data_IF_911259951628
#
_entry.id   IF_911259951628
#
_cell.length_a   1.000
_cell.length_b   1.000
_cell.length_c   1.000
_cell.angle_alpha   90.00
_cell.angle_beta   90.00
_cell.angle_gamma   90.00
#
_symmetry.space_group_name_H-M   'P 1'
#
loop_
_entity.id
_entity.type
_entity.pdbx_description
1 polymer ?
#
# COMPACT_ATOMS: atom_id res chain seq x y z
N UNK A 1 -19.71 9.30 -5.86
CA UNK A 1 -18.43 8.42 -6.57
C UNK A 1 -18.14 7.35 -5.39
N UNK A 2 -17.54 6.29 -6.21
CA UNK A 2 -17.60 4.79 -5.45
C UNK A 2 -15.91 5.25 -5.18
N UNK A 3 -15.38 4.74 -4.18
CA UNK A 3 -14.05 4.92 -3.67
C UNK A 3 -13.26 3.41 -4.14
N UNK A 4 -12.21 3.47 -4.03
CA UNK A 4 -11.40 2.29 -5.15
C UNK A 4 -10.37 1.66 -4.15
N UNK A 5 -10.32 0.83 -3.89
CA UNK A 5 -9.15 0.01 -2.97
C UNK A 5 -8.09 -0.75 -3.91
N UNK A 6 -6.91 -0.92 -3.75
CA UNK A 6 -5.74 -1.59 -3.99
C UNK A 6 -5.29 -2.38 -3.07
N UNK A 7 -5.42 -3.98 -2.89
CA UNK A 7 -5.05 -4.91 -2.44
C UNK A 7 -3.39 -5.33 -2.75
N UNK A 8 -2.33 -5.42 -1.85
CA UNK A 8 -1.16 -5.91 -2.21
C UNK A 8 -0.85 -6.64 -1.23
N UNK A 9 0.32 -7.89 -1.38
CA UNK A 9 0.98 -8.89 -0.63
C UNK A 9 2.40 -8.67 -0.94
N UNK A 10 3.47 -8.54 0.18
CA UNK A 10 4.54 -8.35 -0.09
C UNK A 10 5.48 -9.55 0.36
N UNK A 11 6.33 -10.01 -0.47
CA UNK A 11 7.37 -11.27 0.69
C UNK A 11 8.48 -10.15 0.86
N UNK A 12 9.14 -10.23 2.14
CA UNK A 12 11.03 -9.46 2.70
C UNK A 12 11.77 -10.95 3.00
N UNK A 13 12.16 -11.23 2.32
CA UNK A 13 13.30 -12.31 2.14
C UNK A 13 14.36 -12.24 3.56
N UNK A 14 14.27 -11.27 3.94
CA UNK A 14 15.05 -10.63 5.16
C UNK A 14 13.95 -10.68 6.81
N UNK A 15 13.08 -10.76 6.39
CA UNK A 15 12.01 -10.97 7.48
C UNK A 15 11.64 -9.48 7.32
N UNK A 16 10.02 -9.10 7.97
CA UNK A 16 9.75 -7.68 7.79
C UNK A 16 10.11 -6.78 9.54
N UNK A 17 10.61 -5.89 8.67
CA UNK A 17 10.76 -4.58 9.58
C UNK A 17 10.00 -4.44 10.71
N UNK A 18 10.33 -3.32 11.75
CA UNK A 18 9.79 -3.59 13.12
C UNK A 18 8.00 -2.44 12.57
N UNK A 19 7.31 -2.28 13.43
CA UNK A 19 5.89 -1.21 13.12
C UNK A 19 6.35 0.22 13.36
N UNK A 20 7.45 0.31 14.27
CA UNK A 20 7.86 1.74 14.24
C UNK A 20 8.72 2.08 13.02
N UNK A 21 9.64 0.88 12.24
CA UNK A 21 10.12 1.17 11.21
C UNK A 21 9.12 1.41 9.77
N UNK A 22 8.03 0.16 9.63
CA UNK A 22 7.32 0.38 8.92
C UNK A 22 6.48 1.62 8.95
N UNK A 23 6.19 2.18 10.50
CA UNK A 23 5.73 3.55 10.59
C UNK A 23 6.28 4.58 9.70
N UNK A 24 7.36 4.95 10.80
CA UNK A 24 8.59 5.79 9.62
C UNK A 24 8.34 6.33 8.42
N UNK A 25 8.78 4.61 7.56
CA UNK A 25 8.66 4.36 6.33
C UNK A 25 7.70 4.99 5.56
N UNK A 26 6.22 4.77 6.02
CA UNK A 26 5.39 4.98 5.03
C UNK A 26 4.90 6.69 5.80
N UNK A 27 5.43 7.29 7.07
CA UNK A 27 5.69 8.73 7.49
C UNK A 27 6.17 9.40 6.02
N UNK A 28 7.58 8.96 5.77
CA UNK A 28 8.58 9.55 4.73
C UNK A 28 8.10 9.74 3.74
N UNK A 29 7.69 8.49 3.47
CA UNK A 29 7.22 8.49 1.95
C UNK A 29 6.14 8.74 1.48
N UNK A 30 4.77 8.51 2.11
CA UNK A 30 3.74 8.63 1.66
C UNK A 30 2.98 9.56 2.17
N UNK A 31 3.21 10.10 3.48
CA UNK A 31 2.37 11.46 4.11
C UNK A 31 2.91 12.95 2.97
N UNK A 32 1.98 13.79 2.62
CA UNK A 32 1.75 14.72 1.58
C UNK A 32 2.52 14.04 0.29
N UNK A 33 2.43 13.27 0.05
CA UNK A 33 3.24 12.76 -1.36
C UNK A 33 2.27 11.66 -2.04
N UNK A 34 1.23 11.65 -1.90
CA UNK A 34 0.13 10.57 -1.94
C UNK A 34 -1.15 10.77 -2.10
N UNK A 35 -2.39 10.68 -3.29
CA UNK A 35 -3.90 10.91 -2.98
C UNK A 35 -4.13 9.82 -2.44
N UNK A 36 -3.70 8.82 -2.15
CA UNK A 36 -4.85 7.83 -1.39
C UNK A 36 -5.61 8.59 0.16
N UNK A 37 -6.52 7.95 0.18
CA UNK A 37 -7.36 8.65 1.79
C UNK A 37 -6.88 7.60 2.62
N UNK A 38 -6.20 6.78 2.89
CA UNK A 38 -5.89 5.87 3.76
C UNK A 38 -4.86 4.60 3.29
N UNK A 39 -3.77 4.51 3.83
CA UNK A 39 -3.17 2.98 3.47
C UNK A 39 -2.94 2.30 5.18
N UNK A 40 -3.33 0.99 4.93
CA UNK A 40 -3.36 0.60 5.99
C UNK A 40 -2.11 -1.00 5.58
N UNK A 41 -0.96 -1.27 6.43
CA UNK A 41 -0.10 -2.02 6.23
C UNK A 41 -0.30 -3.21 7.67
N UNK A 42 -0.21 -4.35 7.16
CA UNK A 42 -0.37 -5.27 8.65
C UNK A 42 0.62 -6.67 8.15
N UNK A 43 1.15 -7.32 8.96
CA UNK A 43 1.87 -8.14 9.42
C UNK A 43 0.76 -9.67 9.03
N UNK A 44 1.50 -10.64 8.17
CA UNK A 44 0.80 -11.84 7.65
C UNK A 44 1.06 -12.80 8.65
N UNK A 45 2.64 -12.48 8.28
CA UNK A 45 3.61 -13.55 9.00
C UNK A 45 4.89 -13.04 8.94
N UNK A 46 6.07 -13.34 9.49
CA UNK A 46 7.76 -13.08 9.95
C UNK A 46 8.00 -12.28 8.49
N UNK A 47 8.20 -12.80 7.25
CA UNK A 47 7.98 -12.56 5.98
C UNK A 47 7.17 -11.99 4.52
N UNK A 48 5.86 -11.68 5.18
CA UNK A 48 4.95 -11.22 4.46
C UNK A 48 4.42 -10.16 4.72
N UNK A 49 4.10 -8.58 4.38
CA UNK A 49 3.12 -8.21 4.83
C UNK A 49 1.93 -8.03 3.65
N UNK A 50 0.49 -7.37 4.50
CA UNK A 50 -0.60 -6.98 2.85
C UNK A 50 -0.60 -5.65 3.26
N UNK A 51 -1.04 -5.25 2.20
CA UNK A 51 -2.11 -3.93 2.64
C UNK A 51 -2.83 -3.85 1.71
N UNK A 52 -3.86 -2.51 2.37
CA UNK A 52 -5.08 -2.07 1.54
C UNK A 52 -4.25 -0.25 1.48
N UNK A 53 -4.83 0.20 0.15
CA UNK A 53 -4.67 1.16 -0.45
C UNK A 53 -5.91 2.25 -0.75
N UNK A 54 -6.92 2.94 -0.30
CA UNK A 54 -8.02 3.46 -0.25
C UNK A 54 -7.64 4.90 -1.35
N UNK A 55 -8.78 4.92 -2.46
CA UNK A 55 -8.64 5.95 -3.01
C UNK A 55 -9.68 6.32 -3.23
N UNK A 56 -10.13 8.11 -3.68
CA UNK A 56 -11.71 8.77 -3.62
C UNK A 56 -12.04 8.21 -4.92
N UNK A 57 -11.12 7.52 -5.89
CA UNK A 57 -12.24 6.93 -7.26
C UNK A 57 -10.87 6.39 -8.14
N UNK A 58 -11.59 5.67 -8.84
CA UNK A 58 -10.95 4.86 -10.03
C UNK A 58 -9.79 5.80 -10.19
N UNK A 59 -10.10 6.69 -11.38
CA UNK A 59 -9.81 7.83 -11.64
C UNK A 59 -8.29 8.20 -10.99
N UNK A 60 -8.50 8.96 -9.84
CA UNK A 60 -7.23 8.94 -8.93
C UNK A 60 -6.60 8.21 -9.01
N UNK A 61 -6.76 6.71 -8.79
CA UNK A 61 -5.54 5.26 -8.90
C UNK A 61 -4.92 5.38 -9.74
N UNK A 62 -5.80 5.24 -10.91
CA UNK A 62 -4.98 5.40 -12.10
C UNK A 62 -3.82 6.52 -12.32
N UNK A 63 -4.38 7.57 -11.55
CA UNK A 63 -3.59 8.91 -12.02
C UNK A 63 -2.33 8.55 -11.38
N UNK A 64 -1.90 8.23 -10.43
CA UNK A 64 -0.58 7.89 -9.22
C UNK A 64 -0.13 6.63 -9.47
N UNK A 65 -0.90 5.81 -10.69
CA UNK A 65 -0.05 4.47 -11.19
C UNK A 65 1.68 4.54 -11.19
N UNK A 66 2.18 5.05 -11.85
CA UNK A 66 3.51 6.06 -12.44
C UNK A 66 4.32 5.99 -10.74
N UNK A 67 3.79 7.20 -9.97
CA UNK A 67 4.36 7.29 -8.73
C UNK A 67 4.34 5.96 -7.75
N UNK A 68 3.41 5.63 -8.14
CA UNK A 68 3.28 3.99 -7.03
C UNK A 68 4.28 3.22 -7.63
N UNK A 69 4.46 2.92 -9.18
CA UNK A 69 5.73 1.85 -9.56
C UNK A 69 6.26 2.84 -8.91
N UNK A 70 7.14 3.80 -8.78
CA UNK A 70 8.19 4.16 -8.76
C UNK A 70 8.82 4.14 -7.22
N UNK A 71 7.83 3.84 -6.43
CA UNK A 71 8.00 3.87 -4.77
C UNK A 71 7.93 2.35 -4.99
N UNK A 72 7.42 1.81 -4.94
CA UNK A 72 7.61 0.04 -5.33
C UNK A 72 9.35 -0.21 -5.95
N UNK A 73 9.77 0.09 -6.82
CA UNK A 73 11.21 -0.10 -7.10
C UNK A 73 11.88 0.54 -5.82
N UNK A 74 11.55 1.52 -5.84
CA UNK A 74 12.53 1.71 -4.10
C UNK A 74 12.53 0.83 -2.88
N UNK A 75 11.15 0.65 -2.83
CA UNK A 75 11.18 -0.43 -1.31
C UNK A 75 12.02 -1.60 -1.56
N UNK A 76 11.37 -2.38 -2.82
CA UNK A 76 12.20 -3.48 -3.21
C UNK A 76 13.54 -3.66 -3.39
N UNK A 77 14.38 -2.61 -3.71
CA UNK A 77 15.55 -2.20 -3.79
C UNK A 77 16.52 -1.89 -2.35
N UNK A 78 15.57 -1.22 -1.53
CA UNK A 78 16.47 -0.86 -0.32
C UNK A 78 15.97 -2.47 0.92
N UNK A 79 14.86 -2.61 0.95
CA UNK A 79 14.74 -4.07 2.02
C UNK A 79 14.57 -5.34 0.87
N UNK A 80 14.63 -5.64 0.04
CA UNK A 80 14.81 -6.72 -0.44
C UNK A 80 13.37 -7.69 -0.69
N UNK A 81 12.39 -6.54 -1.20
CA UNK A 81 11.44 -7.19 -1.21
C UNK A 81 10.56 -7.72 -2.33
N UNK A 82 9.70 -8.27 -2.46
CA UNK A 82 9.06 -8.28 -3.78
C UNK A 82 7.72 -8.57 -3.72
N UNK A 83 6.80 -7.44 -4.61
CA UNK A 83 5.24 -7.70 -4.65
C UNK A 83 4.88 -9.34 -5.10
N UNK A 84 3.79 -10.04 -4.55
CA UNK A 84 3.78 -11.11 -4.95
C UNK A 84 2.37 -11.26 -5.59
N UNK A 85 1.48 -10.15 -4.65
CA UNK A 85 0.07 -10.40 -5.12
C UNK A 85 -0.54 -8.96 -5.17
N UNK A 86 -1.20 -8.61 -6.01
CA UNK A 86 -2.05 -7.50 -5.90
C UNK A 86 -3.52 -7.63 -6.89
N UNK A 87 -4.69 -7.39 -6.24
CA UNK A 87 -5.73 -7.02 -6.39
C UNK A 87 -6.29 -5.92 -6.46
N UNK A 88 -7.45 -5.35 -7.02
CA UNK A 88 -7.87 -4.04 -7.12
C UNK A 88 -9.25 -4.08 -7.46
N UNK A 89 -10.09 -3.02 -7.02
CA UNK A 89 -11.97 -2.72 -7.41
C UNK A 89 -11.77 -1.97 -6.43
N UNK A 90 -13.64 -1.67 -7.14
CA UNK A 90 -14.38 -0.61 -6.25
C UNK A 90 -14.75 -1.79 -4.99
N UNK A 91 -14.59 -0.15 -4.30
CA UNK A 91 -15.51 -0.41 -2.77
C UNK A 91 -16.84 -0.56 -2.54
N UNK A 92 -17.83 -1.50 -2.40
CA UNK A 92 -18.63 -1.92 -2.39
C UNK A 92 -19.54 -1.21 -1.08
N UNK A 93 -18.78 -1.47 0.25
CA UNK A 93 -18.75 -0.84 1.15
C UNK A 93 -18.09 -0.89 2.25
N UNK A 94 -18.45 0.25 2.91
CA UNK A 94 -17.26 0.48 4.65
C UNK A 94 -17.85 1.69 5.32
N UNK A 95 -17.48 0.44 6.72
CA UNK A 95 -18.39 1.07 8.03
C UNK A 95 -17.77 2.39 8.47
N UNK A 96 -16.60 2.49 8.15
CA UNK A 96 -16.50 3.59 8.61
C UNK A 96 -17.14 5.16 8.00
N UNK A 97 -17.46 4.93 6.44
CA UNK A 97 -18.39 5.83 5.99
C UNK A 97 -19.89 5.95 6.00
N UNK A 98 -20.74 4.76 7.05
CA UNK A 98 -22.05 4.57 7.66
C UNK A 98 -22.04 5.85 8.84
#
# INVERSE_FOLDING_TARGET
MTKYAIYTKWYWKDGIISAEEMQNGMKENLVGKTEAEDVIWWKMDDHHHQSIIIFASEVIAKAEFEKRQEMRKKTTSEHNTNMVEEVMGPILSQLSSM
#
